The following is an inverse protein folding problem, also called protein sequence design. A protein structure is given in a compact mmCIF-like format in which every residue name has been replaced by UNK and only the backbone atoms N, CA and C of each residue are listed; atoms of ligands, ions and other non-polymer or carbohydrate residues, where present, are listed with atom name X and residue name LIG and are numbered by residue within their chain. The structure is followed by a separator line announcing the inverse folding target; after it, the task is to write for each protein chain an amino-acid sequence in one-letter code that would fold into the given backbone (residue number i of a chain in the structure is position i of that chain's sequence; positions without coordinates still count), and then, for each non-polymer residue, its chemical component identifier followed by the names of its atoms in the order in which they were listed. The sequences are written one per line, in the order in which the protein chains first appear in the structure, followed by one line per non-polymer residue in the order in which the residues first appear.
data_IF_210935081985
#
_entry.id   IF_210935081985
#
_cell.length_a   1.000
_cell.length_b   1.000
_cell.length_c   1.000
_cell.angle_alpha   90.00
_cell.angle_beta   90.00
_cell.angle_gamma   90.00
#
_symmetry.space_group_name_H-M   'P 1'
#
loop_
_entity.id
_entity.type
_entity.pdbx_description
1 polymer ?
#
# COMPACT_ATOMS: atom_id res chain seq x y z
N UNK A 1 -21.70 -8.97 -3.94
CA UNK A 1 -20.34 -8.28 -2.91
C UNK A 1 -19.69 -9.48 -2.05
N UNK A 2 -18.68 -10.05 -2.69
CA UNK A 2 -18.20 -11.67 -2.14
C UNK A 2 -17.14 -11.05 -0.34
N UNK A 3 -18.11 -11.49 0.13
CA UNK A 3 -17.65 -11.44 1.80
C UNK A 3 -16.45 -11.96 1.82
N UNK A 4 -15.21 -10.87 2.34
CA UNK A 4 -14.29 -11.96 3.12
C UNK A 4 -14.34 -12.79 4.29
N UNK A 5 -13.46 -13.67 4.54
CA UNK A 5 -13.73 -14.55 5.83
C UNK A 5 -13.58 -14.02 7.04
N UNK A 6 -14.45 -14.49 8.22
CA UNK A 6 -14.15 -13.59 9.32
C UNK A 6 -12.87 -13.50 9.78
N UNK A 7 -12.09 -12.46 10.75
CA UNK A 7 -11.14 -12.52 11.32
C UNK A 7 -10.91 -13.82 12.34
N UNK A 8 -10.13 -14.08 12.19
CA UNK A 8 -9.78 -15.33 12.90
C UNK A 8 -8.53 -16.54 12.64
N UNK A 9 -8.38 -16.52 11.35
CA UNK A 9 -7.44 -17.44 10.49
C UNK A 9 -6.86 -16.69 9.42
N UNK A 10 -6.41 -15.09 9.20
CA UNK A 10 -5.46 -15.51 8.11
C UNK A 10 -4.01 -16.15 9.13
N UNK A 11 -3.63 -17.54 8.95
CA UNK A 11 -2.82 -18.19 9.67
C UNK A 11 -1.62 -18.08 8.61
N UNK A 12 -0.77 -17.30 8.70
CA UNK A 12 0.24 -16.94 8.05
C UNK A 12 0.96 -18.52 8.19
N UNK A 13 0.38 -19.28 7.09
CA UNK A 13 0.90 -20.86 6.77
C UNK A 13 1.65 -20.79 5.69
N UNK A 14 2.48 -20.53 6.20
CA UNK A 14 4.00 -20.44 4.93
C UNK A 14 4.92 -18.77 5.05
N UNK A 15 4.22 -17.62 5.52
CA UNK A 15 5.23 -16.51 4.99
C UNK A 15 4.80 -16.03 4.45
N UNK A 16 3.68 -16.04 3.90
CA UNK A 16 3.26 -14.75 2.58
C UNK A 16 3.15 -13.79 3.10
N UNK A 17 2.71 -13.21 4.23
CA UNK A 17 2.38 -11.95 4.50
C UNK A 17 3.64 -10.86 4.36
N UNK A 18 4.70 -11.65 4.92
CA UNK A 18 6.34 -11.58 5.42
C UNK A 18 6.95 -11.21 3.62
N UNK A 19 6.95 -12.23 2.87
CA UNK A 19 7.12 -12.54 1.85
C UNK A 19 6.42 -10.95 0.96
N UNK A 20 5.45 -11.09 0.91
CA UNK A 20 4.09 -10.13 0.32
C UNK A 20 5.12 -8.52 1.00
N UNK A 21 5.32 -8.04 1.72
CA UNK A 21 5.96 -7.17 2.55
C UNK A 21 7.04 -6.52 1.49
N UNK A 22 8.03 -7.63 1.58
CA UNK A 22 9.04 -7.87 0.94
C UNK A 22 9.06 -7.63 -0.48
N UNK A 23 7.96 -8.39 -1.06
CA UNK A 23 8.08 -7.75 -1.98
C UNK A 23 7.75 -6.41 -2.67
N UNK A 24 7.08 -5.84 -1.83
CA UNK A 24 6.75 -4.45 -1.66
C UNK A 24 7.04 -3.38 -2.02
N UNK A 25 8.03 -3.57 -0.67
CA UNK A 25 9.62 -2.89 -0.44
C UNK A 25 10.53 -3.00 -2.04
N UNK A 26 10.92 -4.01 -2.30
CA UNK A 26 11.80 -4.58 -3.48
C UNK A 26 11.31 -4.04 -4.73
N UNK A 27 9.63 -3.68 -4.20
CA UNK A 27 8.74 -2.88 -6.27
C UNK A 27 9.38 -1.90 -5.71
N UNK A 28 9.27 -0.78 -4.51
CA UNK A 28 9.48 0.64 -4.07
C UNK A 28 11.10 0.90 -4.35
N UNK A 29 11.70 -0.07 -4.17
CA UNK A 29 13.20 0.14 -4.78
C UNK A 29 13.67 0.42 -5.94
N UNK A 30 13.02 -0.17 -7.09
CA UNK A 30 13.40 -0.14 -8.35
C UNK A 30 13.39 1.54 -9.15
N UNK A 31 13.10 2.06 -7.87
CA UNK A 31 13.24 3.55 -8.90
C UNK A 31 13.12 4.14 -7.71
N UNK A 32 14.44 5.47 -7.84
CA UNK A 32 14.49 6.43 -6.74
C UNK A 32 13.63 6.93 -6.50
N UNK A 33 12.47 7.18 -7.06
CA UNK A 33 11.45 8.07 -6.73
C UNK A 33 10.25 6.60 -6.05
N UNK A 34 10.70 5.71 -6.01
CA UNK A 34 9.54 4.94 -5.37
C UNK A 34 9.55 4.90 -4.02
N UNK A 35 7.97 4.55 -3.57
CA UNK A 35 7.70 4.46 -1.98
C UNK A 35 7.17 3.77 -1.63
N UNK A 36 6.99 3.20 -0.81
CA UNK A 36 5.88 2.18 -0.11
C UNK A 36 5.44 2.95 0.97
N UNK A 37 4.41 3.05 1.29
CA UNK A 37 3.27 3.48 2.03
C UNK A 37 2.60 2.60 2.53
N UNK A 38 2.29 1.97 3.77
CA UNK A 38 1.55 0.83 5.10
C UNK A 38 0.61 1.52 5.29
N UNK A 39 -0.45 1.15 5.35
CA UNK A 39 -1.72 1.82 5.91
C UNK A 39 -1.92 0.62 7.13
N UNK A 40 -2.11 1.26 8.03
CA UNK A 40 -1.59 0.60 9.67
C UNK A 40 -2.95 0.15 10.18
N UNK A 41 -4.26 1.00 9.25
CA UNK A 41 -5.57 0.12 9.32
C UNK A 41 -6.38 -0.30 8.10
N UNK A 42 -7.67 -1.00 8.46
CA UNK A 42 -8.31 -0.97 6.92
C UNK A 42 -7.95 -2.28 6.73
N UNK A 43 -8.65 -3.14 5.49
CA UNK A 43 -8.46 -4.47 5.04
C UNK A 43 -7.89 -4.05 3.53
N UNK A 44 -8.52 -5.10 2.72
CA UNK A 44 -8.73 -4.75 1.32
C UNK A 44 -8.98 -3.25 0.49
N UNK A 45 -10.20 -2.93 1.30
CA UNK A 45 -10.64 -1.61 1.18
C UNK A 45 -10.12 0.14 1.57
N UNK A 46 -8.74 -0.22 1.34
CA UNK A 46 -7.78 1.68 1.94
C UNK A 46 -8.58 2.32 1.24
N UNK A 47 -9.01 2.41 -0.07
CA UNK A 47 -9.66 3.75 -0.39
C UNK A 47 -10.92 4.05 0.26
N UNK A 48 -11.84 2.87 1.31
CA UNK A 48 -12.69 2.90 1.35
C UNK A 48 -12.64 3.44 3.14
N UNK A 49 -11.64 2.72 3.50
CA UNK A 49 -11.22 2.87 4.97
C UNK A 49 -10.83 3.89 5.65
N UNK A 50 -9.66 4.54 4.43
CA UNK A 50 -8.52 5.13 5.11
C UNK A 50 -8.55 6.29 3.49
N UNK A 51 -10.11 7.10 3.10
CA UNK A 51 -9.85 7.98 1.85
C UNK A 51 -8.62 8.94 2.07
N UNK A 52 -8.37 9.94 3.08
CA UNK A 52 -7.57 10.86 3.55
C UNK A 52 -5.82 10.22 2.89
N UNK A 53 -5.57 8.47 3.36
CA UNK A 53 -4.12 8.44 2.91
C UNK A 53 -3.94 8.63 1.45
N UNK A 54 -5.17 8.02 1.03
CA UNK A 54 -5.12 7.51 -0.63
C UNK A 54 -4.84 8.70 -1.37
N UNK A 55 -5.85 10.27 -1.07
CA UNK A 55 -5.41 11.26 -1.49
C UNK A 55 -4.28 11.86 -1.56
N UNK A 56 -3.53 11.81 0.43
CA UNK A 56 -2.13 12.02 0.07
C UNK A 56 -0.86 11.60 -0.81
N UNK A 57 -1.10 10.77 -0.56
CA UNK A 57 -0.62 9.54 -1.57
C UNK A 57 -0.34 10.11 -2.98
N UNK A 58 -1.67 10.78 -3.34
CA UNK A 58 -1.65 10.89 -5.03
C UNK A 58 -1.09 12.09 -4.84
N UNK A 59 -1.23 13.00 -4.06
CA UNK A 59 -1.00 14.68 -4.19
C UNK A 59 0.89 14.48 -4.18
N UNK A 60 1.67 13.63 -3.24
CA UNK A 60 2.87 13.53 -3.03
C UNK A 60 3.59 13.60 -4.80
N UNK A 61 2.54 12.37 -5.27
CA UNK A 61 3.34 11.88 -6.57
C UNK A 61 3.23 13.49 -7.46
N UNK A 62 1.93 13.62 -7.63
CA UNK A 62 1.62 15.14 -8.88
C UNK A 62 2.58 15.99 -8.10
N UNK A 63 2.97 16.08 -6.84
CA UNK A 63 3.83 17.42 -6.72
C UNK A 63 5.29 17.09 -6.99
N UNK A 64 6.04 15.79 -7.05
CA UNK A 64 7.32 15.20 -7.73
C UNK A 64 7.43 15.41 -9.07
N UNK A 65 5.98 15.35 -9.69
CA UNK A 65 6.21 15.25 -10.85
C UNK A 65 6.16 17.35 -11.38
N UNK A 66 5.91 17.29 -10.71
CA UNK A 66 5.66 19.21 -10.85
C UNK A 66 6.65 19.99 -10.52
N UNK A 67 7.19 19.38 -9.13
CA UNK A 67 8.72 19.58 -9.10
C UNK A 67 9.94 19.27 -10.06
N UNK A 68 9.77 18.35 -10.88
CA UNK A 68 10.76 17.66 -11.63
C UNK A 68 10.82 18.32 -12.70
N UNK A 69 9.45 18.82 -13.18
CA UNK A 69 9.21 19.74 -14.21
C UNK A 69 9.53 21.28 -14.79
N UNK A 70 10.00 21.82 -15.23
CA UNK A 70 10.75 23.62 -15.11
C UNK A 70 9.49 24.21 -15.37
#
# INVERSE_FOLDING_TARGET
MQSYPPVGKLVDVGGHRLLWQELQADLAGLSSNGKLVVAEKGGHGIPVDQPALVVDAIRQVVETVRRASP
#
